data_IF_499973039176
#
_entry.id   IF_499973039176
#
_cell.length_a   1.000
_cell.length_b   1.000
_cell.length_c   1.000
_cell.angle_alpha   90.00
_cell.angle_beta   90.00
_cell.angle_gamma   90.00
#
_symmetry.space_group_name_H-M   'P 1'
#
loop_
_entity.id
_entity.type
_entity.pdbx_description
1 polymer ?
#
# COMPACT_ATOMS: atom_id res chain seq x y z
N UNK A 1 8.33 -3.73 15.97
CA UNK A 1 8.81 -3.77 15.08
C UNK A 1 9.78 -3.23 14.37
N UNK A 2 10.59 -4.14 13.52
CA UNK A 2 11.66 -3.26 12.62
C UNK A 2 11.27 -2.62 11.31
N UNK A 3 11.58 -1.58 10.77
CA UNK A 3 11.53 -1.11 9.80
C UNK A 3 12.15 -2.11 8.51
N UNK A 4 11.05 -2.88 7.77
CA UNK A 4 12.28 -3.50 7.20
C UNK A 4 12.33 -3.87 5.54
N UNK A 5 10.87 -3.06 5.12
CA UNK A 5 10.20 -2.59 3.74
C UNK A 5 10.11 -4.23 3.26
N UNK A 6 9.36 -4.36 1.75
CA UNK A 6 8.95 -5.25 1.52
C UNK A 6 9.59 -5.91 0.88
N UNK A 7 9.60 -7.39 0.47
CA UNK A 7 10.40 -8.04 0.31
C UNK A 7 10.33 -8.51 -1.28
N UNK A 8 11.15 -8.47 -2.13
CA UNK A 8 10.65 -8.82 -3.59
C UNK A 8 10.56 -10.29 -3.88
N UNK A 9 10.26 -10.62 -4.41
CA UNK A 9 9.72 -12.20 -4.58
C UNK A 9 10.10 -13.03 -6.09
N UNK A 10 10.94 -13.80 -5.77
CA UNK A 10 12.05 -14.92 -6.80
C UNK A 10 11.41 -16.02 -7.05
N UNK A 11 11.79 -16.51 -7.80
CA UNK A 11 12.00 -17.52 -8.42
C UNK A 11 13.22 -17.88 -9.10
N UNK A 12 14.07 -19.47 -9.12
CA UNK A 12 14.83 -19.95 -10.10
C UNK A 12 14.63 -20.18 -11.32
N UNK A 13 13.33 -20.15 -11.43
CA UNK A 13 12.62 -20.89 -12.99
C UNK A 13 12.42 -19.37 -13.48
N UNK A 14 13.05 -19.37 -14.90
CA UNK A 14 13.09 -18.57 -16.52
C UNK A 14 11.71 -18.18 -16.65
N UNK A 15 11.52 -19.38 -17.01
CA UNK A 15 9.82 -19.85 -17.69
C UNK A 15 8.69 -20.53 -16.53
N UNK A 16 7.65 -19.90 -16.56
CA UNK A 16 6.61 -20.82 -15.90
C UNK A 16 5.59 -21.24 -16.92
N UNK A 17 5.25 -22.89 -16.89
CA UNK A 17 4.57 -23.32 -17.65
C UNK A 17 3.40 -23.90 -16.59
N UNK A 18 2.71 -24.71 -17.65
CA UNK A 18 1.24 -26.24 -16.66
C UNK A 18 2.29 -26.86 -16.07
N UNK A 19 3.42 -27.09 -15.45
CA UNK A 19 3.79 -28.18 -14.81
C UNK A 19 4.35 -27.90 -13.67
N UNK A 20 5.06 -26.33 -13.57
CA UNK A 20 5.90 -25.69 -12.88
C UNK A 20 4.84 -24.77 -12.06
N UNK A 21 3.73 -23.86 -12.54
CA UNK A 21 3.03 -23.05 -12.28
C UNK A 21 2.34 -23.23 -10.65
N UNK A 22 2.34 -24.24 -10.14
CA UNK A 22 1.27 -24.29 -8.73
C UNK A 22 2.74 -24.23 -7.81
N UNK A 23 4.01 -25.39 -8.05
CA UNK A 23 5.29 -24.90 -7.09
C UNK A 23 5.44 -23.38 -6.95
N UNK A 24 5.90 -22.85 -8.41
CA UNK A 24 6.27 -21.16 -8.65
C UNK A 24 5.56 -20.50 -7.65
N UNK A 25 3.63 -20.46 -7.64
CA UNK A 25 2.97 -20.05 -6.85
C UNK A 25 2.71 -19.96 -5.29
N UNK A 26 3.39 -21.49 -5.05
CA UNK A 26 3.64 -21.77 -3.11
C UNK A 26 4.79 -21.06 -2.86
N UNK A 27 5.67 -21.62 -3.78
CA UNK A 27 7.03 -21.10 -3.11
C UNK A 27 6.64 -19.16 -3.13
N UNK A 28 6.15 -18.66 -4.35
CA UNK A 28 6.01 -17.15 -4.48
C UNK A 28 5.16 -16.59 -2.62
N UNK A 29 4.21 -17.45 -3.09
CA UNK A 29 3.04 -16.85 -1.10
C UNK A 29 3.58 -17.03 -0.27
N UNK A 30 4.79 -17.80 0.14
CA UNK A 30 5.54 -17.51 1.62
C UNK A 30 5.84 -16.14 1.48
N UNK A 31 6.50 -16.03 0.79
CA UNK A 31 7.31 -14.08 0.70
C UNK A 31 5.96 -13.44 0.99
N UNK A 32 5.41 -13.43 0.02
CA UNK A 32 4.14 -12.40 -0.48
C UNK A 32 3.27 -12.66 0.81
N UNK A 33 2.87 -13.89 2.30
CA UNK A 33 2.37 -13.54 3.19
C UNK A 33 3.35 -12.77 4.14
N UNK A 34 4.31 -13.25 4.12
CA UNK A 34 5.26 -12.38 5.08
C UNK A 34 4.70 -10.69 4.57
N UNK A 35 5.30 -9.90 3.43
CA UNK A 35 4.32 -9.02 2.88
C UNK A 35 3.84 -8.94 3.10
N UNK A 36 2.47 -8.90 2.82
CA UNK A 36 0.87 -8.83 3.20
C UNK A 36 0.73 -8.83 4.85
N UNK A 37 1.26 -9.52 6.11
CA UNK A 37 1.10 -9.02 7.07
C UNK A 37 1.59 -7.79 7.82
N UNK A 38 2.71 -7.45 6.96
CA UNK A 38 3.15 -5.54 7.18
C UNK A 38 2.72 -5.12 6.30
N UNK A 39 2.36 -5.10 5.46
CA UNK A 39 1.16 -4.13 4.83
C UNK A 39 -0.27 -3.99 5.12
N UNK A 40 -0.75 -5.44 6.39
CA UNK A 40 -2.19 -5.03 7.00
C UNK A 40 -1.76 -4.33 8.32
N UNK A 41 -0.70 -4.55 8.68
CA UNK A 41 0.21 -3.70 9.52
C UNK A 41 0.20 -2.18 9.37
N UNK A 42 0.81 -1.93 7.98
CA UNK A 42 0.57 -0.45 7.92
C UNK A 42 -0.50 0.45 7.53
N UNK A 43 -1.34 -0.40 6.69
CA UNK A 43 -2.82 0.02 6.49
C UNK A 43 -3.74 0.37 7.97
N UNK A 44 -3.90 -0.68 8.42
CA UNK A 44 -4.57 -0.42 10.06
C UNK A 44 -3.66 1.07 10.40
N UNK A 45 -2.38 0.84 10.54
CA UNK A 45 -2.11 2.15 11.34
C UNK A 45 -2.26 3.71 10.39
N UNK A 46 -2.34 3.47 9.20
CA UNK A 46 -2.57 4.34 8.57
C UNK A 46 -4.37 4.79 8.63
N UNK A 47 -4.94 3.91 8.92
CA UNK A 47 -6.03 3.95 9.33
C UNK A 47 -6.42 4.67 10.62
N UNK A 48 -5.78 4.90 11.60
CA UNK A 48 -5.91 5.07 12.80
C UNK A 48 -5.86 3.41 13.62
N UNK A 49 -5.69 2.37 13.75
CA UNK A 49 -5.98 1.80 14.40
C UNK A 49 -4.43 1.41 14.88
N UNK A 50 -3.51 2.38 15.73
CA UNK A 50 -2.42 2.65 16.45
C UNK A 50 -2.10 1.42 17.74
N UNK A 51 -1.18 1.41 17.79
CA UNK A 51 -0.93 0.23 19.35
C UNK A 51 -1.11 0.92 20.47
N UNK A 52 -1.09 2.12 20.10
CA UNK A 52 -1.84 2.79 21.55
C UNK A 52 -3.45 2.52 22.47
N UNK A 53 -4.08 2.39 20.92
CA UNK A 53 -5.56 1.93 21.89
C UNK A 53 -5.71 0.53 22.48
N UNK A 54 -4.43 -0.12 22.13
CA UNK A 54 -4.41 -1.33 22.92
C UNK A 54 -3.71 -1.21 24.89
N UNK A 55 -3.37 -0.03 24.76
CA UNK A 55 -2.36 0.83 26.20
C UNK A 55 -3.35 0.42 27.46
N UNK A 56 -2.59 -0.43 28.10
CA UNK A 56 -3.10 -0.97 29.82
C UNK A 56 -2.19 -0.44 30.81
N UNK A 57 -3.23 0.57 31.55
CA UNK A 57 -2.27 0.73 33.02
C UNK A 57 -2.94 0.21 33.77
N UNK A 58 -1.41 -0.49 34.51
CA UNK A 58 -1.84 -0.81 35.96
C UNK A 58 -1.74 -0.03 36.86
N UNK A 59 -1.71 1.66 37.43
CA UNK A 59 -1.48 1.83 38.03
C UNK A 59 -2.51 3.05 37.85
N UNK A 60 -4.18 3.52 38.51
CA UNK A 60 -5.13 4.17 38.07
C UNK A 60 -5.88 4.06 36.53
N UNK A 61 -6.35 2.32 36.48
CA UNK A 61 -6.68 2.34 35.34
C UNK A 61 -8.14 3.04 34.88
N UNK A 62 -8.56 3.96 35.97
CA UNK A 62 -9.76 4.87 35.62
C UNK A 62 -9.23 6.06 35.15
N UNK A 63 -7.97 6.64 35.29
CA UNK A 63 -7.26 7.68 33.77
C UNK A 63 -6.46 7.05 32.81
N UNK A 64 -7.44 6.28 31.97
CA UNK A 64 -6.73 6.39 30.55
C UNK A 64 -6.86 6.66 29.91
N UNK A 65 -6.08 7.37 29.04
CA UNK A 65 -6.80 8.68 27.49
C UNK A 65 -5.47 7.70 26.63
N UNK A 66 -6.39 7.09 25.63
CA UNK A 66 -5.54 6.43 24.53
C UNK A 66 -5.98 7.15 23.42
N UNK A 67 -5.01 8.46 22.81
CA UNK A 67 -5.11 9.34 21.69
C UNK A 67 -4.29 8.80 20.91
N UNK A 68 -4.94 8.98 19.69
CA UNK A 68 -4.50 8.59 18.61
C UNK A 68 -4.24 10.26 17.90
N UNK A 69 -2.74 10.45 17.31
CA UNK A 69 -2.48 11.62 16.60
C UNK A 69 -2.05 10.86 14.92
N UNK A 70 -3.15 10.80 14.57
CA UNK A 70 -2.73 10.05 13.19
C UNK A 70 -2.24 10.80 12.17
N UNK A 71 -0.69 11.33 12.45
CA UNK A 71 0.23 11.57 11.26
C UNK A 71 0.87 10.51 10.28
N UNK A 72 0.22 9.72 10.26
CA UNK A 72 0.72 8.53 9.10
C UNK A 72 -0.47 9.14 8.09
N UNK A 73 -1.62 9.24 8.21
CA UNK A 73 -2.51 9.60 6.99
C UNK A 73 -1.77 10.71 6.65
N UNK A 74 -1.36 12.09 7.58
CA UNK A 74 -0.89 13.40 7.41
C UNK A 74 0.02 13.21 6.10
N UNK A 75 1.18 12.34 6.66
CA UNK A 75 2.36 12.29 5.72
C UNK A 75 1.80 11.40 4.64
N UNK A 76 1.05 10.51 3.89
CA UNK A 76 1.17 9.72 3.19
C UNK A 76 -0.34 10.90 2.10
N UNK A 77 -0.96 11.40 3.06
CA UNK A 77 -2.16 12.43 2.39
C UNK A 77 -1.18 13.78 1.53
N UNK A 78 -0.04 14.27 2.37
CA UNK A 78 0.68 15.27 2.24
C UNK A 78 1.84 14.74 0.56
N UNK A 79 2.31 13.50 0.96
CA UNK A 79 3.05 13.58 -0.22
C UNK A 79 1.85 12.96 -1.42
N UNK A 80 0.88 12.35 -1.50
CA UNK A 80 0.11 12.23 -2.38
C UNK A 80 -0.65 13.31 -3.55
N UNK A 81 -0.70 14.44 -2.11
CA UNK A 81 -1.29 15.63 -2.78
C UNK A 81 -0.36 16.36 -3.57
N UNK A 82 0.76 16.43 -3.00
CA UNK A 82 2.08 17.10 -3.23
C UNK A 82 2.44 16.67 -5.25
N UNK A 83 2.80 15.21 -5.12
CA UNK A 83 3.02 14.44 -6.46
C UNK A 83 2.03 14.31 -7.40
N UNK A 84 0.60 14.02 -7.13
CA UNK A 84 -0.63 13.86 -7.60
C UNK A 84 -1.84 14.87 -7.82
N UNK A 85 -1.21 15.89 -7.33
CA UNK A 85 -2.01 17.44 -7.38
C UNK A 85 -2.44 17.34 -8.46
N UNK A 86 -1.41 17.57 -9.63
CA UNK A 86 -1.79 17.50 -11.11
C UNK A 86 -1.90 16.33 -12.12
N UNK A 87 -2.66 16.31 -12.90
CA UNK A 87 -2.97 14.75 -13.62
C UNK A 87 -1.29 14.68 -14.55
N UNK A 88 -0.76 13.76 -14.71
CA UNK A 88 0.58 13.52 -15.63
C UNK A 88 -0.18 13.21 -16.72
N UNK A 89 0.52 14.11 -17.62
CA UNK A 89 0.09 14.20 -19.08
C UNK A 89 1.04 13.99 -19.84
N UNK A 90 1.39 13.24 -20.88
CA UNK A 90 2.16 13.19 -22.27
C UNK A 90 2.35 14.22 -22.73
N UNK A 91 3.46 14.51 -23.34
CA UNK A 91 3.99 15.39 -24.38
C UNK A 91 5.19 14.97 -25.46
N UNK A 92 4.61 15.29 -26.88
CA UNK A 92 5.90 14.88 -27.68
C UNK A 92 7.01 16.11 -27.28
N UNK A 93 8.26 14.96 -27.75
CA UNK A 93 9.38 16.01 -28.03
C UNK A 93 9.84 16.03 -29.46
N UNK A 94 8.71 15.57 -30.48
CA UNK A 94 8.88 15.53 -31.56
C UNK A 94 8.13 16.85 -32.51
N UNK A 95 8.51 17.70 -33.38
CA UNK A 95 7.55 18.48 -33.90
C UNK A 95 6.72 17.78 -34.97
N UNK A 96 6.82 16.49 -35.09
CA UNK A 96 5.88 15.45 -36.24
C UNK A 96 4.44 15.56 -35.47
N UNK A 97 3.62 16.08 -36.32
CA UNK A 97 2.21 16.37 -36.40
C UNK A 97 1.71 15.05 -35.95
N UNK A 98 2.25 14.08 -36.62
CA UNK A 98 1.19 12.59 -36.68
C UNK A 98 1.45 12.15 -35.28
N UNK A 99 2.55 12.38 -34.42
CA UNK A 99 2.93 12.09 -33.17
C UNK A 99 2.66 12.56 -31.87
N UNK A 100 2.15 14.18 -32.49
CA UNK A 100 1.45 15.08 -31.65
C UNK A 100 0.29 14.33 -31.63
N UNK A 101 -0.27 14.62 -32.95
CA UNK A 101 -1.88 13.74 -32.90
C UNK A 101 -2.20 12.54 -31.77
N UNK A 102 -1.08 11.73 -32.39
CA UNK A 102 -1.33 10.23 -31.31
C UNK A 102 -1.12 10.47 -30.07
N UNK A 103 -0.13 11.20 -29.15
CA UNK A 103 -0.23 11.65 -28.31
C UNK A 103 -1.74 12.57 -27.76
N UNK A 104 -1.84 12.95 -28.32
CA UNK A 104 -2.92 13.38 -28.03
C UNK A 104 -4.76 12.54 -28.04
N UNK A 105 -4.65 11.82 -28.80
CA UNK A 105 -5.42 10.78 -28.75
C UNK A 105 -5.25 9.69 -27.35
N UNK A 106 -3.98 9.59 -27.13
CA UNK A 106 -3.57 8.54 -25.38
C UNK A 106 -3.89 9.46 -24.24
N UNK A 107 -3.53 11.07 -24.51
CA UNK A 107 -4.30 11.79 -23.78
C UNK A 107 -5.96 11.65 -22.85
N UNK A 108 -6.41 11.17 -24.34
CA UNK A 108 -7.80 11.17 -24.42
C UNK A 108 -7.92 9.73 -23.65
N UNK A 109 -7.46 9.12 -24.12
CA UNK A 109 -7.89 7.51 -23.55
C UNK A 109 -7.57 7.77 -22.01
N UNK A 110 -6.48 8.23 -22.14
CA UNK A 110 -6.10 8.32 -20.29
C UNK A 110 -7.11 9.67 -19.42
N UNK A 111 -7.98 9.93 -20.02
CA UNK A 111 -9.40 11.02 -19.65
C UNK A 111 -10.50 9.61 -19.27
N UNK A 112 -10.74 8.99 -20.74
CA UNK A 112 -12.01 7.95 -20.39
C UNK A 112 -11.80 7.58 -19.44
N UNK A 113 -10.38 6.87 -19.28
CA UNK A 113 -10.20 5.31 -18.13
C UNK A 113 -9.74 6.53 -16.92
N UNK A 114 -10.40 7.74 -16.33
CA UNK A 114 -10.23 8.01 -15.24
C UNK A 114 -8.58 8.08 -14.73
N UNK A 115 -7.56 7.82 -15.56
CA UNK A 115 -6.37 7.73 -14.91
C UNK A 115 -5.67 8.85 -13.89
N UNK A 116 -6.10 9.66 -13.72
CA UNK A 116 -5.74 10.65 -12.55
C UNK A 116 -6.30 10.28 -11.88
N UNK A 117 -7.36 9.93 -11.14
CA UNK A 117 -8.15 9.45 -9.77
C UNK A 117 -7.38 7.72 -9.69
N UNK A 118 -6.94 6.75 -10.31
CA UNK A 118 -6.46 5.94 -10.47
C UNK A 118 -4.74 6.00 -10.08
N UNK A 119 -4.49 7.40 -10.79
CA UNK A 119 -2.68 7.51 -9.62
C UNK A 119 -2.37 8.06 -8.65
N UNK A 120 -3.65 8.80 -8.46
CA UNK A 120 -3.63 8.78 -7.07
C UNK A 120 -3.44 7.84 -5.79
N UNK A 121 -4.76 6.39 -6.04
CA UNK A 121 -5.16 5.43 -5.77
C UNK A 121 -3.26 5.03 -5.80
N UNK A 122 -3.10 4.69 -6.46
CA UNK A 122 -1.71 3.99 -6.62
C UNK A 122 -0.58 4.62 -6.09
N UNK A 123 -0.75 5.60 -5.89
CA UNK A 123 0.33 6.75 -4.81
C UNK A 123 0.06 6.76 -3.38
N UNK A 124 -0.83 6.47 -3.13
CA UNK A 124 -1.45 6.07 -1.65
C UNK A 124 -1.11 4.73 -1.16
N UNK A 125 -1.58 3.52 -2.28
CA UNK A 125 -0.74 2.50 -1.83
C UNK A 125 0.98 2.00 -1.76
N UNK A 126 1.23 2.54 -2.67
CA UNK A 126 2.83 2.51 -2.46
C UNK A 126 3.68 3.76 -1.92
N UNK A 127 3.12 4.74 -1.18
CA UNK A 127 3.13 5.62 -0.11
C UNK A 127 3.07 4.81 1.40
N UNK A 128 1.39 4.14 1.30
CA UNK A 128 1.45 3.42 2.71
C UNK A 128 2.36 1.88 2.67
N UNK A 129 2.05 0.98 1.50
CA UNK A 129 2.41 -0.27 2.22
C UNK A 129 3.96 -0.40 1.16
N UNK A 130 4.67 0.47 0.71
CA UNK A 130 5.72 0.81 0.29
C UNK A 130 5.93 -0.17 -1.22
N UNK A 131 4.85 -0.64 -1.90
CA UNK A 131 4.71 -1.03 -3.09
C UNK A 131 3.27 -1.05 -3.77
N UNK A 132 2.96 -0.70 -4.97
CA UNK A 132 1.52 -0.72 -5.29
C UNK A 132 1.51 -1.88 -6.91
N UNK A 133 0.25 -1.73 -7.15
CA UNK A 133 0.40 -2.68 -8.16
C UNK A 133 -0.43 -2.29 -9.74
N UNK A 134 -0.25 -2.35 -10.45
CA UNK A 134 -1.45 -1.78 -11.84
C UNK A 134 -1.45 -3.13 -12.63
N UNK A 135 -2.86 -2.62 -13.05
CA UNK A 135 -3.01 -4.15 -14.13
C UNK A 135 -3.35 -3.16 -15.48
N UNK A 136 -2.99 -3.42 -16.70
CA UNK A 136 -3.39 -2.80 -18.01
C UNK A 136 -4.19 -4.28 -18.79
N UNK A 137 -5.36 -4.04 -19.38
CA UNK A 137 -6.18 -5.08 -20.06
C UNK A 137 -6.41 -4.54 -21.54
N UNK A 138 -6.59 -5.03 -22.55
CA UNK A 138 -7.15 -4.47 -23.58
C UNK A 138 -8.66 -4.56 -23.41
N UNK A 139 -8.95 -3.88 -23.86
CA UNK A 139 -11.02 -3.67 -23.23
C UNK A 139 -11.65 -4.82 -24.73
N UNK A 140 -12.29 -5.67 -23.86
CA UNK A 140 -12.95 -7.00 -24.73
C UNK A 140 -13.68 -6.13 -25.75
N UNK A 141 -14.64 -5.04 -25.13
CA UNK A 141 -15.83 -4.14 -25.56
C UNK A 141 -15.59 -3.35 -26.72
N UNK A 142 -14.42 -3.38 -26.86
CA UNK A 142 -13.97 -2.02 -27.54
C UNK A 142 -14.10 -1.76 -29.25
N UNK A 143 -15.08 -1.15 -29.03
CA UNK A 143 -15.48 -0.72 -31.07
C UNK A 143 -14.58 -0.16 -31.34
N UNK A 144 -14.19 0.44 -32.74
CA UNK A 144 -12.55 1.30 -33.29
C UNK A 144 -13.47 2.44 -33.74
N UNK A 145 -15.04 2.88 -33.14
CA UNK A 145 -15.26 4.00 -33.83
C UNK A 145 -15.62 4.75 -32.31
N UNK A 146 -15.64 4.47 -31.35
CA UNK A 146 -15.84 5.28 -29.69
C UNK A 146 -14.51 5.66 -29.17
N UNK A 147 -15.24 6.86 -28.66
CA UNK A 147 -13.43 7.85 -28.03
C UNK A 147 -13.89 6.86 -26.58
N UNK A 148 -13.53 5.92 -26.74
CA UNK A 148 -13.35 5.01 -25.46
C UNK A 148 -11.93 4.74 -25.42
N UNK A 149 -11.05 4.66 -24.48
CA UNK A 149 -9.88 3.86 -24.56
C UNK A 149 -9.69 2.26 -24.92
N UNK A 150 -8.92 2.10 -25.82
CA UNK A 150 -8.73 0.75 -25.77
C UNK A 150 -8.26 -0.66 -24.85
N UNK A 151 -8.28 0.27 -23.74
CA UNK A 151 -7.47 -0.67 -22.95
C UNK A 151 -8.26 -0.23 -21.42
N UNK A 152 -8.50 -1.22 -20.09
CA UNK A 152 -8.67 -0.63 -18.95
C UNK A 152 -7.74 -0.80 -18.30
N UNK A 153 -7.28 0.57 -16.98
CA UNK A 153 -6.42 0.59 -16.09
C UNK A 153 -7.08 -0.08 -14.62
N UNK A 154 -6.58 -0.65 -13.68
CA UNK A 154 -6.71 -1.10 -12.79
C UNK A 154 -5.59 -0.64 -11.84
N UNK A 155 -5.81 -0.04 -10.54
CA UNK A 155 -5.08 -0.26 -9.19
C UNK A 155 -5.31 -1.84 -8.80
N UNK A 156 -4.57 -2.35 -8.16
CA UNK A 156 -4.79 -3.32 -7.38
C UNK A 156 -4.25 -2.91 -5.59
N UNK A 157 -4.68 -3.72 -5.11
CA UNK A 157 -4.74 -3.83 -3.65
C UNK A 157 -3.16 -4.58 -3.27
N UNK A 158 -2.05 -4.08 -3.10
CA UNK A 158 -1.39 -5.17 -3.01
C UNK A 158 -0.78 -6.30 -1.85
N UNK A 159 -2.06 -5.93 -1.04
CA UNK A 159 -2.29 -7.42 -0.70
C UNK A 159 -2.83 -8.54 -0.64
N UNK A 160 -2.90 -8.46 -2.38
CA UNK A 160 -3.85 -9.43 -3.04
C UNK A 160 -3.29 -9.70 -4.19
N UNK A 161 -2.25 -8.44 -4.71
CA UNK A 161 -1.32 -8.58 -5.90
C UNK A 161 0.30 -9.33 -5.51
N UNK A 162 1.12 -9.44 -6.61
CA UNK A 162 2.35 -9.66 -6.91
C UNK A 162 2.82 -9.53 -8.21
N UNK A 163 3.91 -9.66 -8.33
CA UNK A 163 5.23 -9.77 -9.12
C UNK A 163 6.52 -11.07 -8.62
N UNK A 164 6.46 -11.57 -9.59
CA UNK A 164 6.98 -12.68 -9.54
C UNK A 164 8.47 -12.69 -10.02
N UNK A 165 9.81 -12.39 -9.97
CA UNK A 165 10.72 -11.99 -10.89
C UNK A 165 11.74 -13.44 -10.70
N UNK A 166 12.59 -13.60 -12.30
CA UNK A 166 13.62 -14.47 -11.56
C UNK A 166 14.93 -13.86 -11.68
N UNK A 167 15.39 -14.76 -10.81
CA UNK A 167 16.61 -14.88 -10.19
C UNK A 167 17.68 -14.96 -10.83
N UNK A 168 17.99 -13.32 -11.92
CA UNK A 168 19.17 -13.55 -13.03
C UNK A 168 19.20 -12.37 -13.32
N UNK A 169 20.25 -12.22 -13.61
CA UNK A 169 20.88 -10.67 -14.24
C UNK A 169 19.61 -9.59 -15.62
N UNK A 170 19.26 -8.99 -14.52
CA UNK A 170 17.71 -8.11 -14.94
C UNK A 170 17.04 -8.11 -14.72
N UNK A 171 16.68 -9.50 -13.67
CA UNK A 171 15.47 -9.53 -12.91
C UNK A 171 14.31 -9.40 -13.42
N UNK A 172 13.82 -10.01 -14.75
CA UNK A 172 12.83 -9.48 -15.41
C UNK A 172 11.68 -10.28 -14.50
N UNK A 173 10.58 -9.92 -15.03
CA UNK A 173 8.79 -10.81 -14.08
C UNK A 173 8.86 -11.51 -15.15
N UNK A 174 8.45 -12.65 -14.40
CA UNK A 174 8.05 -13.91 -14.96
C UNK A 174 6.54 -14.39 -14.81
N UNK A 175 5.75 -13.70 -13.62
CA UNK A 175 4.58 -14.00 -13.15
C UNK A 175 4.01 -13.08 -12.75
N UNK A 176 2.98 -12.05 -12.85
CA UNK A 176 2.07 -11.79 -12.26
C UNK A 176 0.76 -12.47 -11.90
N UNK A 177 0.53 -12.14 -10.29
CA UNK A 177 -0.34 -12.64 -9.46
C UNK A 177 -1.70 -11.97 -9.65
N UNK A 178 -2.72 -12.07 -9.12
CA UNK A 178 -4.03 -11.24 -8.73
C UNK A 178 -4.73 -12.57 -7.80
N UNK A 179 -5.36 -12.34 -6.93
CA UNK A 179 -6.24 -13.03 -6.23
C UNK A 179 -7.24 -12.92 -5.51
N UNK A 180 -8.57 -13.18 -5.30
CA UNK A 180 -9.46 -13.13 -4.56
C UNK A 180 -10.37 -13.76 -3.57
N UNK A 181 -10.85 -13.87 -2.63
CA UNK A 181 -11.17 -14.76 -1.76
C UNK A 181 -13.11 -14.90 -1.74
N UNK A 182 -13.41 -16.00 -2.54
CA UNK A 182 -14.82 -16.03 -2.71
C UNK A 182 -15.73 -16.14 -1.24
N UNK A 183 -17.20 -15.76 -1.56
CA UNK A 183 -17.74 -16.23 -0.15
C UNK A 183 -17.75 -17.56 0.49
N UNK A 184 -17.43 -18.61 -0.12
CA UNK A 184 -17.78 -20.01 -0.08
C UNK A 184 -16.10 -20.30 0.69
N UNK A 185 -15.04 -19.52 0.57
CA UNK A 185 -14.18 -19.19 1.66
C UNK A 185 -13.07 -19.95 0.65
N UNK A 186 -13.33 -20.37 -0.62
CA UNK A 186 -12.00 -20.92 -2.13
C UNK A 186 -11.12 -19.58 -2.41
N UNK A 187 -10.07 -19.38 -2.30
CA UNK A 187 -9.31 -18.15 -2.87
C UNK A 187 -9.08 -18.67 -4.53
N UNK A 188 -9.09 -17.75 -5.00
CA UNK A 188 -8.81 -17.72 -6.78
C UNK A 188 -7.67 -17.14 -7.21
N UNK A 189 -6.66 -17.70 -7.48
CA UNK A 189 -5.38 -16.52 -8.38
C UNK A 189 -5.58 -17.05 -9.31
N UNK A 190 -5.80 -15.80 -10.24
CA UNK A 190 -5.51 -15.18 -11.25
C UNK A 190 -4.19 -14.91 -11.92
N UNK A 191 -3.27 -15.81 -12.83
CA UNK A 191 -1.67 -16.21 -12.87
C UNK A 191 -1.76 -15.18 -13.78
N UNK A 192 -0.65 -14.46 -14.30
CA UNK A 192 0.02 -14.19 -15.95
C UNK A 192 1.23 -14.23 -16.03
N UNK A 193 1.39 -14.94 -16.94
CA UNK A 193 2.53 -14.80 -17.63
C UNK A 193 2.90 -14.35 -18.90
N UNK A 194 4.27 -14.92 -19.46
CA UNK A 194 4.64 -14.19 -20.74
C UNK A 194 3.70 -14.55 -22.30
N UNK A 195 3.29 -15.59 -21.69
CA UNK A 195 2.15 -16.19 -23.17
C UNK A 195 1.12 -17.39 -22.52
N UNK A 196 0.90 -16.96 -21.33
CA UNK A 196 -0.41 -18.09 -20.91
C UNK A 196 -0.85 -17.30 -19.80
N UNK A 197 -2.22 -17.37 -19.45
CA UNK A 197 -3.07 -17.11 -17.86
C UNK A 197 -3.20 -18.11 -18.08
N UNK A 198 -3.74 -18.64 -16.04
CA UNK A 198 -4.01 -19.65 -15.75
C UNK A 198 -5.01 -19.49 -14.11
N UNK A 199 -5.97 -19.49 -14.20
CA UNK A 199 -6.84 -19.59 -12.83
C UNK A 199 -6.38 -20.97 -12.19
N UNK A 200 -6.25 -20.75 -10.79
CA UNK A 200 -5.81 -21.76 -9.82
C UNK A 200 -6.87 -21.58 -8.68
N UNK A 201 -7.18 -22.38 -8.36
CA UNK A 201 -7.91 -22.71 -7.06
C UNK A 201 -7.34 -23.05 -5.78
N UNK A 202 -7.33 -22.69 -4.59
CA UNK A 202 -6.82 -22.89 -3.45
C UNK A 202 -5.37 -23.62 -3.58
N UNK A 203 -4.44 -22.81 -4.42
CA UNK A 203 -3.04 -23.16 -5.01
C UNK A 203 -2.70 -24.71 -4.94
N UNK A 204 -3.54 -25.61 -6.02
CA UNK A 204 -3.93 -26.75 -6.07
C UNK A 204 -4.51 -27.35 -6.79
N UNK A 205 -5.14 -26.90 -7.56
CA UNK A 205 -6.22 -27.01 -8.67
C UNK A 205 -6.02 -26.12 -10.26
N UNK A 206 -5.44 -25.92 -11.00
CA UNK A 206 -5.82 -25.47 -11.87
C UNK A 206 -6.86 -25.62 -12.88
N UNK A 207 -8.10 -24.52 -12.72
CA UNK A 207 -9.31 -24.75 -13.20
C UNK A 207 -9.37 -24.37 -14.33
N UNK A 208 -8.53 -23.37 -15.08
CA UNK A 208 -8.54 -22.48 -16.37
C UNK A 208 -7.60 -22.35 -16.58
N UNK A 209 -6.77 -22.52 -18.29
CA UNK A 209 -5.15 -22.15 -18.37
C UNK A 209 -6.07 -21.79 -20.05
N UNK A 210 -5.21 -20.46 -20.53
CA UNK A 210 -5.26 -19.84 -22.03
C UNK A 210 -4.28 -19.67 -22.62
N UNK A 211 -3.63 -19.52 -23.53
CA UNK A 211 -2.97 -18.78 -24.21
C UNK A 211 -3.10 -17.21 -24.31
N UNK A 212 -2.33 -16.63 -23.80
CA UNK A 212 -2.25 -15.19 -23.92
C UNK A 212 -0.57 -14.57 -24.96
N UNK A 213 -1.46 -13.10 -25.46
CA UNK A 213 0.22 -12.37 -26.41
C UNK A 213 0.66 -10.88 -25.54
N UNK A 214 -0.19 -11.04 -24.69
CA UNK A 214 -0.25 -9.35 -23.70
C UNK A 214 1.19 -9.77 -22.38
N UNK A 215 1.70 -10.57 -22.67
CA UNK A 215 2.87 -10.69 -21.51
C UNK A 215 1.81 -10.51 -20.09
N UNK A 216 3.22 -9.75 -19.30
CA UNK A 216 2.87 -9.52 -17.63
C UNK A 216 1.67 -8.52 -17.58
N UNK A 217 0.86 -8.42 -17.46
CA UNK A 217 0.23 -6.67 -17.37
C UNK A 217 -0.19 -6.43 -16.15
N UNK A 218 0.39 -7.13 -15.09
CA UNK A 218 0.55 -6.56 -13.98
C UNK A 218 2.09 -5.94 -13.22
N UNK A 219 2.05 -4.95 -13.55
CA UNK A 219 3.11 -3.81 -12.91
C UNK A 219 3.50 -3.60 -11.52
N UNK A 220 4.84 -3.59 -11.24
CA UNK A 220 5.26 -3.05 -9.60
C UNK A 220 5.53 -1.83 -10.02
N UNK A 221 4.82 -0.84 -9.06
CA UNK A 221 5.24 0.43 -8.72
C UNK A 221 5.88 0.28 -6.88
N UNK A 222 7.36 0.10 -7.03
CA UNK A 222 7.86 0.47 -5.64
C UNK A 222 8.34 1.88 -5.47
N UNK A 223 7.99 2.33 -3.75
CA UNK A 223 8.23 3.50 -3.67
C UNK A 223 9.62 3.71 -3.72
N UNK A 224 10.37 3.19 -3.11
CA UNK A 224 11.87 3.22 -3.24
C UNK A 224 12.19 1.34 -3.41
N UNK A 225 13.63 1.74 -3.56
CA UNK A 225 14.22 0.33 -4.04
C UNK A 225 14.58 -0.77 -2.32
N UNK A 226 14.48 -0.10 -1.23
CA UNK A 226 13.91 -1.14 -0.06
C UNK A 226 12.21 -1.23 0.47
N UNK A 227 11.05 -1.09 -0.64
CA UNK A 227 9.67 -0.88 -0.61
C UNK A 227 9.24 -0.55 0.63
N UNK A 228 9.84 0.32 1.29
CA UNK A 228 9.58 1.20 2.77
C UNK A 228 8.27 2.54 2.58
N UNK A 229 7.39 2.08 3.26
CA UNK A 229 6.40 2.82 3.12
C UNK A 229 6.52 4.18 3.65
N UNK A 230 5.67 4.97 3.48
CA UNK A 230 6.06 6.59 3.31
C UNK A 230 6.61 7.03 4.58
N UNK A 231 5.65 6.44 5.94
CA UNK A 231 5.69 6.81 7.45
C UNK A 231 6.44 5.15 8.11
N UNK A 232 6.94 4.46 7.45
CA UNK A 232 7.36 3.22 8.12
C UNK A 232 8.72 3.48 8.88
N UNK A 233 9.44 4.20 8.53
CA UNK A 233 10.74 4.39 9.07
C UNK A 233 10.67 5.72 10.34
N UNK A 234 9.47 6.14 10.54
CA UNK A 234 9.10 7.14 11.56
C UNK A 234 8.43 6.15 12.90
N UNK A 235 7.86 4.74 12.11
CA UNK A 235 6.42 4.53 13.06
C UNK A 235 6.98 4.53 15.21
N UNK A 236 8.00 4.21 15.45
CA UNK A 236 8.55 4.31 16.87
C UNK A 236 8.62 5.95 17.16
N UNK A 237 8.63 6.80 16.31
CA UNK A 237 8.52 8.31 16.72
C UNK A 237 7.33 8.52 16.65
N UNK A 238 6.08 8.10 15.66
CA UNK A 238 4.73 8.46 15.82
C UNK A 238 3.74 7.68 17.08
N UNK A 239 4.52 6.41 18.02
CA UNK A 239 4.41 5.23 18.59
C UNK A 239 4.40 6.48 20.19
N UNK A 240 5.48 7.27 19.81
CA UNK A 240 5.81 7.99 21.17
C UNK A 240 5.10 9.04 20.83
N UNK A 241 4.70 9.84 20.27
CA UNK A 241 3.69 11.28 20.19
C UNK A 241 2.80 10.39 20.67
N UNK A 242 2.02 10.09 20.62
CA UNK A 242 0.68 9.20 20.50
C UNK A 242 1.04 8.37 22.45
N UNK A 243 2.13 8.21 23.03
CA UNK A 243 2.19 8.16 24.07
C UNK A 243 2.49 8.64 24.53
N UNK A 244 2.74 10.43 24.26
CA UNK A 244 3.01 11.75 24.99
C UNK A 244 1.56 12.41 25.45
N UNK A 245 1.10 12.54 23.90
CA UNK A 245 0.06 13.30 24.00
C UNK A 245 -1.26 12.30 24.89
N UNK A 246 -1.31 11.17 25.11
CA UNK A 246 -2.21 10.83 25.85
C UNK A 246 -1.61 10.71 27.33
N UNK A 247 -0.13 10.34 27.83
CA UNK A 247 0.27 10.68 29.02
C UNK A 247 -0.35 12.30 29.59
N UNK A 248 -0.10 13.22 28.67
CA UNK A 248 -0.76 14.82 28.92
C UNK A 248 -1.80 14.75 29.64
N UNK A 249 -2.82 13.64 28.41
CA UNK A 249 -4.49 13.96 29.16
C UNK A 249 -4.56 13.33 30.57
N UNK A 250 -3.70 12.55 30.46
CA UNK A 250 -4.28 11.56 31.88
C UNK A 250 -3.65 12.56 33.20
N UNK A 251 -2.50 12.98 32.58
CA UNK A 251 -1.82 14.51 33.76
C UNK A 251 -3.04 15.26 33.71
N UNK A 252 -3.47 15.96 33.00
CA UNK A 252 -4.00 17.08 33.26
C UNK A 252 -5.67 16.29 34.02
N UNK A 253 -6.40 15.39 33.77
CA UNK A 253 -7.30 14.65 34.25
C UNK A 253 -6.95 14.14 35.44
N UNK A 254 -5.92 13.59 36.17
CA UNK A 254 -5.30 13.28 37.47
C UNK A 254 -5.19 15.13 38.44
N UNK A 255 -4.68 15.90 37.67
CA UNK A 255 -4.70 17.50 38.34
C UNK A 255 -6.20 18.05 38.45
N UNK A 256 -7.11 18.09 37.32
CA UNK A 256 -8.21 18.52 37.69
C UNK A 256 -9.13 17.76 38.89
N UNK A 257 -8.48 16.33 39.38
CA UNK A 257 -9.18 15.78 40.32
C UNK A 257 -8.23 15.70 41.83
N UNK A 258 -7.07 16.69 41.62
CA UNK A 258 -6.50 16.47 42.87
C UNK A 258 -6.96 17.86 43.58
N UNK A 259 -6.89 17.47 45.15
CA UNK A 259 -7.03 18.07 46.45
C UNK A 259 -5.70 18.31 46.68
N UNK A 260 -5.02 19.24 46.58
CA UNK A 260 -3.95 19.78 47.58
C UNK A 260 -4.84 20.39 49.04
N UNK A 261 -4.04 19.37 50.04
CA UNK A 261 -4.46 19.80 51.41
C UNK A 261 -3.61 19.99 52.33
N UNK A 262 -3.27 21.95 52.64
CA UNK A 262 -2.04 22.07 52.91
C UNK A 262 -2.11 21.84 54.73
N UNK A 263 -1.77 21.23 55.63
CA UNK A 263 -1.83 21.13 57.07
C UNK A 263 -0.75 21.87 57.78
N UNK A 264 -0.59 22.87 58.41
CA UNK A 264 0.16 23.35 59.38
C UNK A 264 1.36 24.27 58.31
N UNK A 265 1.18 24.57 57.09
CA UNK A 265 2.40 25.44 56.09
C UNK A 265 2.03 26.84 56.42
N UNK A 266 3.55 27.52 56.44
CA UNK A 266 3.44 29.03 56.51
C UNK A 266 3.72 29.18 54.94
N UNK A 267 2.46 30.00 54.41
CA UNK A 267 2.78 30.19 52.94
C UNK A 267 3.26 31.20 52.56
N UNK A 268 3.89 31.98 53.83
CA UNK A 268 4.68 32.86 53.69
C UNK A 268 6.44 32.85 53.35
N UNK A 269 6.61 31.18 53.52
CA UNK A 269 8.24 30.94 52.86
C UNK A 269 7.94 30.08 51.46
N UNK A 270 6.53 29.83 51.12
CA UNK A 270 7.04 29.30 50.10
C UNK A 270 6.50 29.82 48.93
N UNK A 271 6.94 31.10 48.61
CA UNK A 271 6.83 31.77 47.41
C UNK A 271 7.63 32.69 47.52
N UNK A 272 8.76 32.53 46.82
CA UNK A 272 9.94 33.87 46.38
C UNK A 272 9.55 34.52 45.56
N UNK A 273 9.21 35.75 45.61
CA UNK A 273 8.45 37.12 45.10
C UNK A 273 9.26 36.70 43.39
N UNK A 274 9.66 36.51 42.17
CA UNK A 274 10.08 36.75 41.17
C UNK A 274 10.37 38.77 41.21
N UNK A 275 12.22 38.43 40.87
CA UNK A 275 12.70 39.82 41.09
C UNK A 275 12.70 39.80 38.94
#
# INVERSE_FOLDING_TARGET
>A
MGCFGRKKIFTDVTEVTRDNVLEVLRNALITHWSNKADMEYLYAYYKGRQPILNRKKEVRPEIQNNVVENRANEIVSFKVGYLMGEPIQYVSRSDDKMVADKITTLNGYCLSEDKAAKDKELADWFHICGTAYRMVLPDSEFEKESDEAPFEIYTLDPRFAFVVYANSIGEPPVMGVKYIQRSDGAVIYSIYTKDRYFEVENQSMIVREEAQSLGIPIIEYPANNARLGAFEIVLPLLDAINTVDSNRLDGVEQFVQALMLFHNVCLLYTSPSPR
#
